data_IF_719351931681
#
_entry.id   IF_719351931681
#
_cell.length_a   1.000
_cell.length_b   1.000
_cell.length_c   1.000
_cell.angle_alpha   90.00
_cell.angle_beta   90.00
_cell.angle_gamma   90.00
#
_symmetry.space_group_name_H-M   'P 1'
#
loop_
_entity.id
_entity.type
_entity.pdbx_description
1 polymer ?
#
# COMPACT_ATOMS: atom_id res chain seq x y z
N UNK A 1 -2.17 -10.89 -7.83
CA UNK A 1 -1.60 -11.88 -7.59
C UNK A 1 -2.07 -13.39 -6.85
N UNK A 2 -2.53 -13.25 -5.59
CA UNK A 2 -3.02 -13.63 -4.48
C UNK A 2 -4.28 -14.53 -4.60
N UNK A 3 -5.47 -13.67 -5.55
CA UNK A 3 -6.82 -14.12 -5.50
C UNK A 3 -6.93 -14.09 -6.77
N UNK A 4 -6.31 -13.94 -7.99
CA UNK A 4 -6.94 -13.81 -9.26
C UNK A 4 -7.71 -12.77 -9.66
N UNK A 5 -7.93 -11.88 -8.50
CA UNK A 5 -9.35 -10.74 -9.19
C UNK A 5 -8.03 -9.25 -8.61
N UNK A 6 -8.95 -8.46 -9.35
CA UNK A 6 -9.29 -6.81 -8.77
C UNK A 6 -10.09 -6.85 -7.97
N UNK A 7 -9.95 -6.25 -6.55
CA UNK A 7 -11.53 -6.10 -5.25
C UNK A 7 -12.19 -5.21 -5.79
N UNK A 8 -13.64 -5.66 -5.84
CA UNK A 8 -14.48 -5.16 -6.31
C UNK A 8 -14.64 -3.73 -5.78
N UNK A 9 -14.50 -3.46 -4.67
CA UNK A 9 -14.77 -1.42 -4.07
C UNK A 9 -13.56 -1.07 -5.27
N UNK A 10 -12.40 -1.28 -5.25
CA UNK A 10 -11.49 -0.61 -6.04
C UNK A 10 -11.55 -0.65 -7.16
N UNK A 11 -12.56 -1.86 -7.83
CA UNK A 11 -12.98 -0.93 -9.14
C UNK A 11 -14.13 -0.29 -9.12
N UNK A 12 -14.68 -0.37 -8.46
CA UNK A 12 -15.75 1.02 -8.47
C UNK A 12 -15.41 1.87 -7.92
N UNK A 13 -14.56 2.33 -7.16
CA UNK A 13 -13.58 3.68 -6.41
C UNK A 13 -13.04 4.41 -7.92
N UNK A 14 -12.11 3.28 -8.80
CA UNK A 14 -11.57 3.69 -10.05
C UNK A 14 -12.49 3.98 -11.08
N UNK A 15 -14.14 3.51 -11.30
CA UNK A 15 -15.05 3.30 -12.56
C UNK A 15 -14.82 4.99 -13.02
N UNK A 16 -15.00 5.88 -12.27
CA UNK A 16 -14.50 7.48 -13.36
C UNK A 16 -13.69 7.65 -13.72
N UNK A 17 -12.03 7.01 -13.32
CA UNK A 17 -10.66 7.06 -13.95
C UNK A 17 -10.69 6.25 -15.06
N UNK A 18 -11.21 4.81 -14.82
CA UNK A 18 -10.86 4.11 -15.75
C UNK A 18 -11.96 2.86 -15.86
N UNK A 19 -12.28 2.30 -17.25
CA UNK A 19 -12.83 1.60 -18.07
C UNK A 19 -12.72 -0.09 -17.51
N UNK A 20 -11.15 -0.24 -17.19
CA UNK A 20 -10.49 -1.73 -17.28
C UNK A 20 -10.72 -2.39 -18.76
N UNK A 21 -10.81 -1.58 -19.29
CA UNK A 21 -10.54 -2.32 -21.17
C UNK A 21 -9.64 -2.50 -21.54
N UNK A 22 -8.23 -2.05 -20.38
CA UNK A 22 -6.54 -2.61 -20.63
C UNK A 22 -6.70 -4.01 -20.25
N UNK A 23 -7.54 -4.22 -19.33
CA UNK A 23 -7.73 -6.08 -19.07
C UNK A 23 -7.98 -6.78 -19.61
N UNK A 24 -6.88 -7.81 -20.15
CA UNK A 24 -7.93 -8.68 -21.17
C UNK A 24 -8.01 -10.08 -20.99
N UNK A 25 -8.73 -10.79 -21.55
CA UNK A 25 -9.32 -12.15 -21.10
C UNK A 25 -7.69 -13.32 -21.06
N UNK A 26 -7.83 -14.04 -19.57
CA UNK A 26 -6.04 -14.51 -19.33
C UNK A 26 -5.13 -13.99 -18.44
N UNK A 27 -5.37 -12.18 -18.22
CA UNK A 27 -4.39 -11.48 -17.90
C UNK A 27 -4.52 -11.70 -16.33
N UNK A 28 -5.56 -12.16 -15.91
CA UNK A 28 -5.57 -12.02 -14.45
C UNK A 28 -5.15 -13.27 -14.27
N UNK A 29 -5.76 -14.34 -14.85
CA UNK A 29 -5.09 -15.98 -14.27
C UNK A 29 -3.28 -15.82 -14.47
N UNK A 30 -3.16 -15.55 -15.54
CA UNK A 30 -1.51 -15.08 -16.01
C UNK A 30 -1.08 -14.08 -14.55
N UNK A 31 -1.79 -13.55 -13.93
CA UNK A 31 -0.86 -12.59 -12.81
C UNK A 31 -0.88 -13.66 -11.59
N UNK A 32 -2.50 -14.22 -11.35
CA UNK A 32 -1.68 -15.31 -10.44
C UNK A 32 -1.53 -16.51 -10.21
N UNK A 33 -0.49 -16.90 -11.17
CA UNK A 33 0.78 -18.10 -11.07
C UNK A 33 1.01 -17.83 -9.58
N UNK A 34 1.41 -19.31 -9.14
CA UNK A 34 1.74 -19.56 -7.64
C UNK A 34 2.96 -19.28 -7.46
N UNK A 35 3.16 -18.20 -6.08
CA UNK A 35 4.75 -18.05 -5.93
C UNK A 35 5.45 -18.57 -5.06
N UNK A 36 6.46 -19.18 -5.38
CA UNK A 36 7.62 -19.28 -4.48
C UNK A 36 7.90 -18.90 -3.16
N UNK A 37 8.06 -17.35 -3.24
CA UNK A 37 7.99 -16.81 -2.03
C UNK A 37 7.34 -15.23 -2.14
N UNK A 38 7.32 -14.47 -1.19
CA UNK A 38 6.54 -13.37 -1.20
C UNK A 38 7.29 -12.32 -0.41
N UNK A 39 7.77 -10.64 -0.82
CA UNK A 39 8.67 -9.98 -0.47
C UNK A 39 7.72 -8.81 0.13
N UNK A 40 8.42 -8.59 1.00
CA UNK A 40 8.01 -7.36 1.97
C UNK A 40 8.67 -6.06 1.79
N UNK A 41 8.19 -5.36 1.66
CA UNK A 41 9.60 -3.79 1.57
C UNK A 41 7.47 -3.02 2.82
N UNK A 42 8.84 -2.73 3.45
CA UNK A 42 8.22 -1.65 4.45
C UNK A 42 8.86 -0.70 5.38
N UNK A 43 8.74 0.38 5.12
CA UNK A 43 9.64 1.66 5.96
C UNK A 43 8.64 2.22 6.94
N UNK A 44 7.62 2.73 6.61
CA UNK A 44 6.67 3.18 7.78
C UNK A 44 5.09 3.11 7.36
N UNK A 45 4.26 3.12 8.06
CA UNK A 45 2.57 3.25 8.21
C UNK A 45 2.46 4.97 7.45
N UNK A 46 1.24 4.75 6.20
CA UNK A 46 0.32 6.29 6.54
C UNK A 46 -0.94 5.95 7.30
N UNK A 47 -1.12 6.94 8.24
CA UNK A 47 -2.47 7.49 8.96
C UNK A 47 -2.96 8.04 7.98
N UNK A 48 -4.03 7.55 7.79
CA UNK A 48 -5.24 8.24 6.97
C UNK A 48 -6.67 8.93 7.43
N UNK A 49 -7.76 9.86 7.40
CA UNK A 49 -9.09 10.32 7.88
C UNK A 49 -9.70 10.18 6.78
N UNK A 50 -10.91 10.32 6.99
CA UNK A 50 -11.86 11.01 6.12
C UNK A 50 -11.74 12.65 5.67
N UNK A 51 -12.08 13.29 4.36
CA UNK A 51 -12.05 14.40 4.39
C UNK A 51 -13.27 15.06 3.80
N UNK A 52 -13.98 16.31 3.75
CA UNK A 52 -14.83 16.72 3.27
C UNK A 52 -13.96 17.44 2.23
N UNK A 53 -12.83 17.93 1.99
CA UNK A 53 -11.84 18.59 1.04
C UNK A 53 -11.50 17.84 0.28
N UNK A 54 -11.20 17.60 -0.98
CA UNK A 54 -11.09 16.75 -1.69
C UNK A 54 -8.86 16.79 -1.59
N UNK A 55 -8.52 15.90 -1.52
CA UNK A 55 -7.20 15.35 -1.83
C UNK A 55 -6.12 15.58 -3.30
N UNK A 56 -5.23 16.42 -3.40
CA UNK A 56 -4.77 16.56 -3.99
C UNK A 56 -4.36 14.96 -4.32
N UNK A 57 -5.08 14.29 -5.85
CA UNK A 57 -4.52 12.85 -6.19
C UNK A 57 -3.32 12.54 -6.35
N UNK A 58 -2.46 13.49 -6.72
CA UNK A 58 -1.05 13.50 -6.94
C UNK A 58 -0.18 13.71 -6.23
N UNK A 59 -0.58 13.98 -4.62
CA UNK A 59 0.06 14.66 -3.83
C UNK A 59 1.21 13.82 -3.70
N UNK A 60 2.79 14.87 -3.80
CA UNK A 60 4.19 13.96 -3.23
C UNK A 60 4.02 13.42 -1.88
N UNK A 61 4.46 11.91 -1.70
CA UNK A 61 4.25 11.15 -0.50
C UNK A 61 3.02 10.47 -0.50
N UNK A 62 1.66 10.65 -0.98
CA UNK A 62 0.15 10.36 -0.77
C UNK A 62 -0.84 10.55 -2.05
N UNK A 63 -0.54 9.80 -2.78
CA UNK A 63 -1.39 9.13 -3.73
C UNK A 63 -3.02 8.67 -3.10
N UNK A 64 -3.45 9.19 -3.67
CA UNK A 64 -5.55 8.79 -3.38
C UNK A 64 -5.91 8.74 -4.76
N UNK A 65 -5.66 7.57 -5.75
CA UNK A 65 -6.52 7.58 -7.10
C UNK A 65 -7.89 6.73 -6.66
N UNK A 66 -8.94 7.15 -6.55
CA UNK A 66 -9.77 6.72 -6.45
C UNK A 66 -10.58 7.14 -4.90
N UNK A 67 -9.56 7.81 -4.25
CA UNK A 67 -10.07 8.07 -2.86
C UNK A 67 -9.90 9.26 -2.45
N UNK A 68 -10.33 10.60 -3.14
CA UNK A 68 -10.46 11.47 -2.98
C UNK A 68 -11.03 12.55 -1.92
N UNK A 69 -11.45 11.54 -0.88
CA UNK A 69 -11.82 12.41 0.36
C UNK A 69 -11.45 11.67 1.26
N UNK A 70 -10.10 11.12 1.00
CA UNK A 70 -9.57 10.66 2.29
C UNK A 70 -8.04 11.94 2.24
N UNK A 71 -7.55 12.00 3.50
CA UNK A 71 -6.30 12.60 3.95
C UNK A 71 -5.19 11.70 4.80
N UNK A 72 -3.61 11.64 4.19
CA UNK A 72 -2.82 11.39 4.86
C UNK A 72 -2.97 12.64 6.07
N UNK A 73 -2.63 11.92 7.34
CA UNK A 73 -2.17 12.43 8.61
C UNK A 73 -1.23 12.10 9.48
N UNK A 74 -0.26 12.69 10.19
CA UNK A 74 0.60 12.49 10.91
C UNK A 74 0.17 12.46 11.84
N UNK A 75 0.61 11.07 13.03
CA UNK A 75 0.63 10.89 14.44
C UNK A 75 2.09 11.65 15.34
N UNK A 76 2.28 12.16 16.39
CA UNK A 76 3.12 12.56 16.67
C UNK A 76 4.27 11.60 17.03
N UNK A 77 5.05 10.65 16.22
CA UNK A 77 5.57 9.87 16.31
C UNK A 77 7.15 10.51 15.76
N UNK A 78 7.99 10.06 16.35
CA UNK A 78 9.43 10.46 15.58
C UNK A 78 9.19 10.20 14.07
N UNK A 79 10.11 11.16 13.55
CA UNK A 79 10.04 10.69 11.87
C UNK A 79 11.28 10.73 11.71
N UNK A 80 12.00 10.05 10.32
CA UNK A 80 13.24 9.93 9.69
C UNK A 80 13.28 11.29 9.11
N UNK A 81 14.48 11.34 8.18
CA UNK A 81 15.12 12.49 7.61
C UNK A 81 13.96 13.01 6.33
N UNK A 82 13.23 11.39 5.77
CA UNK A 82 12.11 11.54 5.09
C UNK A 82 11.26 12.34 5.21
N UNK A 83 11.31 12.35 6.96
CA UNK A 83 9.45 13.04 7.04
C UNK A 83 8.47 11.67 7.40
N UNK A 84 9.26 10.40 6.88
CA UNK A 84 8.60 9.06 7.61
C UNK A 84 8.67 8.67 8.96
N UNK A 85 7.24 8.39 9.66
CA UNK A 85 7.10 8.14 11.05
C UNK A 85 7.55 6.99 11.21
N UNK A 86 8.01 6.90 12.45
CA UNK A 86 9.16 5.06 12.93
C UNK A 86 7.87 4.84 13.35
N UNK A 87 7.26 3.79 13.31
CA UNK A 87 5.92 2.55 13.92
C UNK A 87 6.34 1.08 13.58
N UNK A 88 6.97 1.05 14.43
CA UNK A 88 7.07 -0.82 14.57
C UNK A 88 6.26 -1.32 14.26
N UNK A 89 5.37 -1.93 15.24
CA UNK A 89 4.13 -2.20 15.03
C UNK A 89 3.03 -2.39 13.64
N UNK A 90 3.78 -1.03 13.11
CA UNK A 90 2.88 -1.19 11.87
C UNK A 90 3.46 -2.60 10.55
N UNK A 91 4.78 -2.59 10.64
CA UNK A 91 5.15 -4.00 10.27
C UNK A 91 4.77 -5.30 10.67
N UNK A 92 4.58 -5.37 11.56
CA UNK A 92 3.71 -6.63 12.50
C UNK A 92 2.64 -7.18 12.40
N UNK A 93 2.01 -5.81 11.81
CA UNK A 93 0.42 -5.68 11.88
C UNK A 93 0.19 -6.08 10.04
N UNK A 94 1.20 -5.65 9.21
CA UNK A 94 1.43 -6.02 7.79
C UNK A 94 1.42 -7.53 7.52
N UNK A 95 2.16 -8.03 8.10
CA UNK A 95 2.58 -9.48 8.21
C UNK A 95 1.72 -9.97 8.73
N UNK A 96 1.09 -9.85 10.07
CA UNK A 96 0.15 -10.68 10.34
C UNK A 96 -1.23 -10.73 9.97
N UNK A 97 -1.80 -9.40 8.61
CA UNK A 97 -3.24 -9.15 8.43
C UNK A 97 -2.68 -10.18 6.77
N UNK A 98 -1.32 -10.01 6.23
CA UNK A 98 -1.31 -11.20 5.07
C UNK A 98 -1.40 -12.62 5.26
N UNK A 99 -0.70 -13.26 6.50
CA UNK A 99 -1.11 -14.37 6.83
C UNK A 99 -2.01 -14.69 7.57
N UNK A 100 -2.79 -13.99 7.91
CA UNK A 100 -4.36 -14.11 8.19
C UNK A 100 -5.43 -14.22 6.94
N UNK A 101 -5.26 -13.04 6.19
CA UNK A 101 -6.45 -12.68 4.63
C UNK A 101 -5.75 -13.81 3.46
N UNK A 102 -4.95 -14.64 3.60
CA UNK A 102 -4.46 -14.88 2.35
C UNK A 102 -3.45 -16.21 2.76
N UNK A 103 -3.71 -17.11 2.02
CA UNK A 103 -2.58 -18.50 1.58
C UNK A 103 -1.34 -18.38 1.65
N UNK A 104 -0.21 -18.04 2.13
CA UNK A 104 0.78 -17.61 2.31
C UNK A 104 2.16 -18.07 1.75
N UNK A 105 3.02 -18.03 0.64
CA UNK A 105 4.07 -18.66 0.46
C UNK A 105 5.00 -17.84 1.35
N UNK A 106 6.41 -18.41 1.44
CA UNK A 106 7.32 -18.30 2.40
C UNK A 106 7.64 -16.12 2.55
N UNK A 107 7.51 -15.47 3.51
CA UNK A 107 7.71 -14.43 3.44
C UNK A 107 9.00 -13.83 3.70
N UNK A 108 9.85 -13.09 2.67
CA UNK A 108 10.68 -11.98 2.78
C UNK A 108 10.66 -10.86 3.23
N UNK A 109 11.22 -10.04 4.31
CA UNK A 109 11.07 -9.12 4.04
C UNK A 109 12.79 -8.35 3.65
N UNK A 110 12.21 -7.82 2.18
CA UNK A 110 13.01 -7.78 0.93
C UNK A 110 14.11 -5.84 1.20
N UNK A 111 13.31 -5.41 1.99
CA UNK A 111 13.38 -4.03 2.16
C UNK A 111 12.60 -3.59 3.37
N UNK A 112 13.78 -3.24 4.50
CA UNK A 112 13.12 -2.49 5.74
C UNK A 112 14.71 -1.30 5.87
N UNK A 113 14.10 -0.34 6.55
CA UNK A 113 16.10 0.66 6.35
C UNK A 113 14.87 1.94 7.21
N UNK A 114 16.29 3.11 7.31
CA UNK A 114 15.48 4.54 7.51
C UNK A 114 16.43 5.42 7.25
N UNK A 115 16.58 6.55 6.62
CA UNK A 115 17.35 7.84 6.99
C UNK A 115 17.62 8.60 7.50
N UNK A 116 18.67 9.17 8.22
CA UNK A 116 18.81 10.03 9.29
C UNK A 116 19.99 11.06 8.55
N UNK A 117 19.67 12.30 8.77
CA UNK A 117 20.88 13.10 8.70
C UNK A 117 21.95 12.68 9.70
N UNK A 118 23.40 12.73 8.75
CA UNK A 118 24.58 12.39 9.03
C UNK A 118 24.69 13.63 9.89
N UNK A 119 25.30 13.66 11.02
CA UNK A 119 26.19 14.64 11.84
C UNK A 119 27.42 14.72 11.35
N UNK A 120 28.04 15.97 11.01
CA UNK A 120 29.51 16.17 10.93
C UNK A 120 30.49 15.53 11.59
#
# INVERSE_FOLDING_TARGET
MLTGAYPQDVVEDLSELLNFSHVLDGDLDLISQPLDAFGVNYYHRTMVKASDEPADRFAPGFMAVGAADVLAIQQELPVTARGWEVDPEGMVQVLRDLTQTYTMPPLWITENGSAWDEKP
#
